data_IF_380152172758
#
_entry.id   IF_380152172758
#
_cell.length_a   1.000
_cell.length_b   1.000
_cell.length_c   1.000
_cell.angle_alpha   90.00
_cell.angle_beta   90.00
_cell.angle_gamma   90.00
#
_symmetry.space_group_name_H-M   'P 1'
#
loop_
_entity.id
_entity.type
_entity.pdbx_description
1 polymer ?
#
# COMPACT_ATOMS: atom_id res chain seq x y z
N UNK A 1 -13.17 4.18 16.88
CA UNK A 1 -14.80 3.68 16.92
C UNK A 1 -15.29 3.67 18.32
N UNK A 2 -14.45 3.11 19.57
CA UNK A 2 -14.69 3.68 20.89
C UNK A 2 -15.59 4.85 21.27
N UNK A 3 -15.20 6.44 20.46
CA UNK A 3 -15.86 7.31 21.04
C UNK A 3 -17.34 7.72 20.01
N UNK A 4 -17.46 6.90 18.74
CA UNK A 4 -18.76 7.03 17.86
C UNK A 4 -19.80 5.92 18.15
N UNK A 5 -18.82 4.83 18.60
CA UNK A 5 -19.92 3.21 19.07
C UNK A 5 -19.18 3.04 20.13
N UNK A 6 -19.98 3.95 21.19
CA UNK A 6 -19.47 3.36 22.53
C UNK A 6 -19.54 1.94 23.08
N UNK A 7 -19.02 1.13 23.69
CA UNK A 7 -19.80 -0.26 24.19
C UNK A 7 -19.15 -1.37 22.82
N UNK A 8 -19.45 -1.12 21.87
CA UNK A 8 -19.45 -1.82 20.51
C UNK A 8 -17.42 -2.56 20.34
N UNK A 9 -17.88 -3.62 20.29
CA UNK A 9 -16.21 -4.08 19.26
C UNK A 9 -16.12 -3.81 18.51
N UNK A 10 -14.76 -3.51 17.68
CA UNK A 10 -14.34 -3.08 16.54
C UNK A 10 -14.87 -3.08 15.25
N UNK A 11 -14.68 -4.47 14.89
CA UNK A 11 -15.30 -5.36 14.05
C UNK A 11 -17.04 -4.74 13.85
N UNK A 12 -17.72 -4.88 14.83
CA UNK A 12 -18.90 -5.02 15.05
C UNK A 12 -19.38 -3.00 14.47
N UNK A 13 -18.76 -2.28 15.30
CA UNK A 13 -19.05 -0.95 14.76
C UNK A 13 -18.46 -0.44 13.43
N UNK A 14 -17.84 -1.20 13.06
CA UNK A 14 -16.81 -0.85 11.51
C UNK A 14 -18.59 -1.41 10.74
N UNK A 15 -18.72 -2.81 10.63
CA UNK A 15 -19.86 -3.63 9.93
C UNK A 15 -21.31 -2.66 10.52
N UNK A 16 -21.71 -2.03 11.55
CA UNK A 16 -22.87 -1.12 11.95
C UNK A 16 -22.58 0.11 11.20
N UNK A 17 -21.18 0.97 10.76
CA UNK A 17 -21.21 2.15 10.27
C UNK A 17 -21.05 1.74 8.44
N UNK A 18 -21.11 0.20 8.20
CA UNK A 18 -20.71 0.47 6.93
C UNK A 18 -19.23 0.75 6.25
N UNK A 19 -18.51 1.00 6.99
CA UNK A 19 -17.22 1.90 7.01
C UNK A 19 -15.94 0.46 6.15
N UNK A 20 -15.04 0.63 5.47
CA UNK A 20 -14.10 -0.13 4.71
C UNK A 20 -13.22 0.14 6.47
N UNK A 21 -11.99 -1.11 6.85
CA UNK A 21 -11.56 -1.04 7.51
C UNK A 21 -10.17 -0.79 7.90
N UNK A 22 -9.84 -0.24 9.00
CA UNK A 22 -8.68 0.94 8.84
C UNK A 22 -7.32 0.10 8.29
N UNK A 23 -7.47 -1.00 7.91
CA UNK A 23 -6.54 -1.84 6.67
C UNK A 23 -6.44 -1.67 5.52
N UNK A 24 -7.76 -1.95 5.15
CA UNK A 24 -8.06 -1.21 4.16
C UNK A 24 -8.33 0.25 3.04
N UNK A 25 -8.68 0.46 4.48
CA UNK A 25 -8.15 2.14 3.91
C UNK A 25 -6.40 2.58 3.36
N UNK A 26 -5.46 2.19 4.79
CA UNK A 26 -4.35 2.08 4.60
C UNK A 26 -3.83 1.79 3.04
N UNK A 27 -4.07 0.48 2.76
CA UNK A 27 -3.45 -0.30 1.52
C UNK A 27 -4.41 1.22 0.77
N UNK A 28 -5.37 1.48 0.38
CA UNK A 28 -5.80 2.38 -0.73
C UNK A 28 -5.09 3.60 -1.07
N UNK A 29 -4.77 3.84 0.35
CA UNK A 29 -4.16 4.86 0.25
C UNK A 29 -2.58 4.78 0.14
N UNK A 30 -1.61 3.67 0.25
CA UNK A 30 -0.52 3.65 0.31
C UNK A 30 -0.53 3.12 -1.83
N UNK A 31 -1.39 2.56 -2.05
CA UNK A 31 -1.40 2.24 -3.28
C UNK A 31 -1.48 3.40 -4.10
N UNK A 32 -2.53 4.29 -3.71
CA UNK A 32 -2.48 5.85 -4.43
C UNK A 32 -1.55 6.80 -4.16
N UNK A 33 -0.57 6.60 -3.24
CA UNK A 33 0.38 7.59 -3.26
C UNK A 33 1.83 6.70 -3.93
N UNK A 34 1.74 5.28 -3.82
CA UNK A 34 2.65 4.93 -4.83
C UNK A 34 2.46 5.23 -6.12
N UNK A 35 1.57 5.20 -6.98
CA UNK A 35 1.14 5.49 -8.20
C UNK A 35 1.17 7.13 -8.32
N UNK A 36 1.58 7.97 -7.46
CA UNK A 36 1.68 9.05 -7.41
C UNK A 36 3.26 9.32 -7.57
N UNK A 37 4.33 8.46 -6.70
CA UNK A 37 5.41 8.70 -6.89
C UNK A 37 6.08 8.06 -8.15
N UNK A 38 5.23 7.61 -8.51
CA UNK A 38 6.32 7.19 -10.04
C UNK A 38 6.11 8.32 -10.89
N UNK A 39 5.11 9.20 -10.74
CA UNK A 39 5.06 10.61 -11.85
C UNK A 39 6.45 10.87 -11.26
N UNK A 40 7.28 11.49 -12.33
CA UNK A 40 8.53 12.30 -12.13
C UNK A 40 8.70 13.68 -11.27
N UNK A 41 8.04 13.85 -11.88
CA UNK A 41 7.20 15.74 -10.80
C UNK A 41 7.01 15.27 -9.26
N UNK A 42 6.78 14.44 -8.87
CA UNK A 42 6.83 13.89 -7.80
C UNK A 42 7.66 14.06 -6.17
N UNK A 43 7.97 14.90 -5.31
CA UNK A 43 8.61 15.65 -4.82
C UNK A 43 9.83 13.97 -4.17
N UNK A 44 8.53 13.18 -4.16
CA UNK A 44 9.35 11.24 -3.52
C UNK A 44 9.36 10.69 -4.63
N UNK A 45 9.59 11.00 -5.79
CA UNK A 45 10.12 9.96 -6.85
C UNK A 45 11.39 9.56 -6.86
N UNK A 46 12.36 10.74 -6.14
CA UNK A 46 13.64 10.48 -5.88
C UNK A 46 14.31 9.38 -4.97
N UNK A 47 13.08 8.65 -3.97
CA UNK A 47 13.16 7.81 -3.21
C UNK A 47 12.71 6.30 -3.73
N UNK A 48 12.22 6.14 -4.72
CA UNK A 48 11.98 4.95 -5.63
C UNK A 48 13.10 4.79 -6.52
N UNK A 49 13.41 3.46 -6.57
CA UNK A 49 14.30 3.02 -7.40
C UNK A 49 14.38 3.31 -8.09
N UNK A 50 15.50 3.12 -9.76
CA UNK A 50 15.71 2.94 -10.86
C UNK A 50 14.47 2.04 -11.48
N UNK A 51 13.74 2.21 -12.36
CA UNK A 51 12.72 1.09 -12.84
C UNK A 51 13.54 0.22 -13.66
N UNK A 52 13.20 -0.84 -13.94
CA UNK A 52 13.99 -1.88 -14.31
C UNK A 52 13.56 -2.07 -15.64
N UNK A 53 14.52 -2.11 -16.45
CA UNK A 53 14.79 -2.15 -18.24
C UNK A 53 15.09 -3.56 -18.23
N UNK A 54 13.84 -4.45 -18.42
CA UNK A 54 14.41 -5.78 -19.81
C UNK A 54 14.45 -5.51 -20.93
N UNK A 55 15.14 -6.02 -21.41
CA UNK A 55 15.44 -6.23 -22.75
C UNK A 55 14.69 -7.39 -23.43
N UNK A 56 13.81 -7.99 -23.13
CA UNK A 56 13.05 -9.06 -23.11
C UNK A 56 11.87 -8.89 -22.73
N UNK A 57 10.36 -9.23 -23.63
CA UNK A 57 9.20 -8.93 -23.33
C UNK A 57 8.96 -10.30 -22.09
N UNK A 58 8.90 -9.97 -20.82
CA UNK A 58 7.89 -10.54 -19.83
C UNK A 58 6.65 -10.56 -19.57
N UNK A 59 6.26 -11.89 -19.50
CA UNK A 59 4.35 -11.66 -19.66
C UNK A 59 4.30 -11.09 -18.36
N UNK A 60 5.22 -10.26 -17.31
CA UNK A 60 4.69 -10.11 -16.09
C UNK A 60 6.22 -9.24 -15.79
N UNK A 61 6.23 -8.54 -16.50
CA UNK A 61 7.77 -7.43 -16.53
C UNK A 61 7.08 -6.55 -15.01
N UNK A 62 8.08 -6.61 -14.20
CA UNK A 62 7.78 -5.69 -12.75
C UNK A 62 8.42 -4.61 -13.00
N UNK A 63 7.87 -3.22 -13.30
CA UNK A 63 8.29 -2.13 -12.82
C UNK A 63 9.62 -2.13 -11.81
N UNK A 64 9.75 -2.52 -10.96
CA UNK A 64 10.77 -2.23 -9.96
C UNK A 64 10.96 -3.51 -8.86
N UNK A 65 12.03 -3.62 -8.00
CA UNK A 65 12.59 -5.08 -7.25
C UNK A 65 11.34 -4.40 -5.84
N UNK A 66 10.66 -5.74 -5.80
CA UNK A 66 10.22 -5.71 -4.11
C UNK A 66 11.28 -5.59 -3.34
N UNK A 67 11.13 -4.79 -2.16
CA UNK A 67 12.34 -4.97 -1.58
C UNK A 67 12.50 -5.78 -0.40
N UNK A 68 13.57 -6.73 -0.37
CA UNK A 68 13.72 -7.77 1.07
C UNK A 68 13.48 -7.06 2.26
N UNK A 69 12.45 -7.86 2.91
CA UNK A 69 12.18 -6.72 4.18
C UNK A 69 12.46 -7.64 5.06
N UNK A 70 13.03 -7.57 6.56
CA UNK A 70 13.71 -8.25 7.21
C UNK A 70 12.23 -8.48 8.46
N UNK A 71 11.97 -7.30 8.79
CA UNK A 71 11.07 -6.71 9.93
C UNK A 71 9.49 -6.98 9.17
N UNK A 72 8.53 -7.61 10.13
CA UNK A 72 7.20 -7.43 10.37
C UNK A 72 6.56 -6.36 9.89
N UNK A 73 6.94 -5.24 10.90
CA UNK A 73 6.50 -3.82 10.63
C UNK A 73 7.03 -3.31 9.18
N UNK A 74 7.81 -3.74 8.75
CA UNK A 74 7.92 -2.94 6.99
C UNK A 74 7.44 -3.72 6.30
N UNK A 75 7.15 -5.34 6.49
CA UNK A 75 6.54 -6.37 5.77
C UNK A 75 5.13 -5.72 4.97
N UNK A 76 3.88 -5.69 6.33
CA UNK A 76 2.67 -4.73 6.52
C UNK A 76 2.60 -3.73 5.97
N UNK A 77 3.81 -2.85 5.52
CA UNK A 77 3.51 -1.27 5.23
C UNK A 77 4.00 -1.92 3.50
N UNK A 78 4.49 -2.46 3.02
CA UNK A 78 5.16 -2.73 1.49
C UNK A 78 4.51 -4.21 0.92
N UNK A 79 4.18 -5.18 1.73
CA UNK A 79 3.23 -5.93 0.88
C UNK A 79 2.26 -5.47 0.11
N UNK A 80 1.38 -4.45 0.77
CA UNK A 80 0.12 -4.04 -0.07
C UNK A 80 0.58 -2.99 -1.06
N UNK A 81 1.68 -2.58 -1.43
CA UNK A 81 1.96 -1.92 -2.95
C UNK A 81 2.53 -2.55 -3.69
N UNK A 82 2.91 -3.80 -3.69
CA UNK A 82 3.82 -4.29 -4.49
C UNK A 82 3.05 -5.59 -5.26
N UNK A 83 2.05 -6.05 -4.72
CA UNK A 83 1.44 -7.34 -4.83
C UNK A 83 0.73 -7.44 -6.35
N UNK A 84 0.89 -6.22 -6.81
CA UNK A 84 0.67 -6.42 -8.43
C UNK A 84 1.49 -6.63 -9.64
#
# INVERSE_FOLDING_TARGET
MRIICCGMRYNDAIATARIPTLADRREALLRSLFARMQETNHKLHHLLPPPRTCNYSLRNARGYSVPRCKTNRFKNFFSAVWTV
#
